data_IF_772831109510
#
_entry.id   IF_772831109510
#
_cell.length_a   1.000
_cell.length_b   1.000
_cell.length_c   1.000
_cell.angle_alpha   90.00
_cell.angle_beta   90.00
_cell.angle_gamma   90.00
#
_symmetry.space_group_name_H-M   'P 1'
#
loop_
_entity.id
_entity.type
_entity.pdbx_description
1 polymer ?
#
# COMPACT_ATOMS: atom_id res chain seq x y z
N UNK A 1 12.15 -0.81 -0.49
CA UNK A 1 12.64 -1.51 0.67
C UNK A 1 11.78 -0.35 1.75
N UNK A 2 12.50 1.13 1.58
CA UNK A 2 11.67 2.11 2.45
C UNK A 2 10.22 2.41 2.93
N UNK A 3 9.58 1.62 1.86
CA UNK A 3 7.54 1.64 1.76
C UNK A 3 7.12 1.36 3.00
N UNK A 4 7.87 0.03 3.49
CA UNK A 4 7.47 -0.50 4.52
C UNK A 4 7.52 0.41 5.81
N UNK A 5 8.39 1.75 6.17
CA UNK A 5 8.58 2.82 6.98
C UNK A 5 7.46 3.57 7.05
N UNK A 6 6.38 3.74 8.56
CA UNK A 6 5.64 4.85 8.18
C UNK A 6 5.90 6.38 8.00
N UNK A 7 7.12 6.31 8.90
CA UNK A 7 7.84 7.49 8.86
C UNK A 7 8.54 7.87 7.38
N UNK A 8 8.75 7.06 6.45
CA UNK A 8 9.33 7.52 4.93
C UNK A 8 8.26 8.08 4.14
N UNK A 9 8.31 9.17 3.58
CA UNK A 9 7.40 9.46 3.24
C UNK A 9 8.22 10.71 2.11
N UNK A 10 7.63 11.52 1.38
CA UNK A 10 8.41 12.76 0.09
C UNK A 10 9.31 13.38 0.66
N UNK A 11 9.32 13.88 1.69
CA UNK A 11 10.42 14.71 2.54
C UNK A 11 11.61 14.01 2.84
N UNK A 12 11.21 12.58 3.52
CA UNK A 12 12.46 11.56 3.51
C UNK A 12 13.06 11.34 1.97
N UNK A 13 12.30 10.56 1.00
CA UNK A 13 12.51 10.41 -0.07
C UNK A 13 13.27 11.83 -0.72
N UNK A 14 12.86 12.62 -0.85
CA UNK A 14 13.90 14.47 -1.30
C UNK A 14 15.03 14.39 -0.60
N UNK A 15 15.35 13.97 0.58
CA UNK A 15 16.65 14.05 0.85
C UNK A 15 17.65 12.85 0.64
N UNK A 16 16.93 11.93 0.68
CA UNK A 16 17.85 10.59 -0.01
C UNK A 16 18.05 10.72 -1.37
N UNK A 17 17.42 11.52 -2.24
CA UNK A 17 17.98 11.89 -3.66
C UNK A 17 18.78 13.16 -3.87
N UNK A 18 19.16 13.75 -2.26
CA UNK A 18 19.63 15.21 -2.72
C UNK A 18 18.94 16.02 -3.09
N UNK A 19 17.32 15.98 -3.45
CA UNK A 19 17.31 17.25 -3.72
C UNK A 19 16.03 17.87 -3.13
N UNK A 20 15.46 19.21 -3.35
CA UNK A 20 14.93 19.79 -2.60
C UNK A 20 13.16 19.00 -2.79
N UNK A 21 12.29 19.18 -1.47
CA UNK A 21 10.81 18.91 -1.82
C UNK A 21 10.13 19.35 -2.66
N UNK A 22 10.17 20.49 -3.17
CA UNK A 22 10.01 21.40 -4.35
C UNK A 22 10.21 20.74 -5.65
N UNK A 23 11.75 20.01 -5.45
CA UNK A 23 12.24 19.87 -6.74
C UNK A 23 11.31 18.66 -7.30
N UNK A 24 11.56 17.46 -5.71
CA UNK A 24 10.52 16.08 -6.01
C UNK A 24 9.41 16.16 -6.57
N UNK A 25 8.28 17.73 -5.62
CA UNK A 25 7.35 17.26 -5.94
C UNK A 25 6.82 17.96 -7.92
N UNK A 26 7.92 18.49 -7.97
CA UNK A 26 8.17 19.73 -9.77
C UNK A 26 8.10 18.44 -10.71
N UNK A 27 9.04 17.06 -10.48
CA UNK A 27 8.99 15.89 -10.87
C UNK A 27 7.95 14.82 -11.33
N UNK A 28 7.17 14.95 -10.06
CA UNK A 28 6.02 14.75 -10.42
C UNK A 28 5.05 15.59 -10.66
N UNK A 29 5.02 16.80 -11.33
CA UNK A 29 4.08 16.96 -11.55
C UNK A 29 3.35 16.99 -13.26
N UNK A 30 4.46 16.86 -14.38
CA UNK A 30 3.80 16.07 -15.53
C UNK A 30 3.54 14.79 -15.76
N UNK A 31 3.62 14.21 -14.04
CA UNK A 31 3.12 12.42 -13.95
C UNK A 31 1.56 12.82 -13.52
N UNK A 32 0.98 14.00 -12.96
CA UNK A 32 -0.57 13.94 -12.70
C UNK A 32 -0.77 13.52 -11.42
N UNK A 33 0.14 12.77 -10.38
CA UNK A 33 0.34 12.25 -9.26
C UNK A 33 1.24 13.02 -8.29
N UNK A 34 1.21 13.11 -7.05
CA UNK A 34 2.42 13.33 -6.50
C UNK A 34 2.88 12.16 -5.75
N UNK A 35 4.18 12.00 -5.44
CA UNK A 35 4.85 11.54 -4.35
C UNK A 35 4.31 10.34 -3.17
N UNK A 36 3.81 11.48 -2.34
CA UNK A 36 3.27 11.03 -1.07
C UNK A 36 1.91 9.35 -1.55
N UNK A 37 0.96 10.04 -3.05
CA UNK A 37 -0.27 9.38 -4.10
C UNK A 37 0.82 8.22 -4.02
N UNK A 38 1.95 8.49 -5.09
CA UNK A 38 2.44 7.21 -5.53
C UNK A 38 3.18 6.22 -4.49
N UNK A 39 3.46 7.03 -3.28
CA UNK A 39 4.00 5.56 -2.13
C UNK A 39 2.91 5.15 -1.54
N UNK A 40 1.90 5.79 -1.67
CA UNK A 40 0.54 5.41 -0.96
C UNK A 40 0.13 4.06 -1.75
N UNK A 41 0.22 4.38 -3.59
CA UNK A 41 -0.52 3.41 -4.05
C UNK A 41 0.48 2.07 -4.29
N UNK A 42 1.81 2.26 -4.04
CA UNK A 42 2.33 1.04 -4.07
C UNK A 42 2.52 0.49 -2.21
N UNK A 43 2.25 0.83 -1.26
CA UNK A 43 1.94 0.40 0.00
C UNK A 43 0.47 -0.52 -0.11
N UNK A 44 -0.69 -0.09 -0.79
CA UNK A 44 -1.59 -0.71 -1.04
C UNK A 44 -1.69 -1.92 -2.48
N UNK A 45 -0.56 -1.53 -3.03
CA UNK A 45 -0.16 -2.41 -3.80
C UNK A 45 0.48 -3.68 -3.32
N UNK A 46 1.18 -3.77 -2.44
CA UNK A 46 1.95 -4.50 -2.04
C UNK A 46 1.27 -4.88 -0.71
N UNK A 47 0.38 -5.00 -0.26
CA UNK A 47 -0.24 -5.14 0.70
C UNK A 47 -1.79 -6.07 -0.23
N UNK A 48 -2.11 -5.77 -1.30
CA UNK A 48 -2.70 -6.33 -1.40
C UNK A 48 -2.33 -7.54 -2.52
N UNK A 49 -0.94 -7.32 -2.82
CA UNK A 49 -0.25 -9.11 -2.89
C UNK A 49 -0.52 -9.69 -1.93
N UNK A 50 0.17 -9.09 -0.70
CA UNK A 50 0.08 -10.05 0.52
C UNK A 50 -0.89 -10.77 1.15
N UNK A 51 -2.32 -10.02 0.88
CA UNK A 51 -3.46 -10.64 1.23
C UNK A 51 -3.61 -11.44 0.53
N UNK A 52 -3.50 -11.39 -1.09
CA UNK A 52 -4.07 -12.02 -2.45
C UNK A 52 -3.21 -13.51 -1.99
N UNK A 53 -2.22 -13.66 -1.30
CA UNK A 53 -1.69 -14.96 -1.29
C UNK A 53 -1.97 -15.73 0.20
N UNK A 54 -1.85 -14.97 0.85
CA UNK A 54 -2.16 -15.54 2.54
C UNK A 54 -3.86 -16.08 2.83
N UNK A 55 -4.17 -16.93 2.78
CA UNK A 55 -5.26 -16.72 3.79
C UNK A 55 -5.56 -16.69 5.31
N UNK A 56 -6.77 -16.44 6.02
CA UNK A 56 -7.37 -15.73 7.24
C UNK A 56 -6.63 -16.27 8.04
N UNK A 57 -6.23 -17.05 7.73
CA UNK A 57 -5.15 -18.78 9.31
C UNK A 57 -3.68 -17.94 9.29
N UNK A 58 -3.47 -17.31 8.13
CA UNK A 58 -2.08 -17.24 8.06
C UNK A 58 -1.49 -15.36 7.95
N UNK A 59 -2.23 -14.36 7.57
CA UNK A 59 -2.02 -12.89 8.17
C UNK A 59 -3.24 -12.39 8.62
N UNK A 60 -3.30 -11.14 9.39
CA UNK A 60 -4.47 -10.91 9.77
C UNK A 60 -3.78 -9.35 9.11
N UNK A 61 -5.25 -8.55 8.66
CA UNK A 61 -5.15 -7.82 8.04
C UNK A 61 -4.69 -6.57 8.79
N UNK A 62 -4.60 -6.44 9.92
CA UNK A 62 -4.18 -5.37 10.67
C UNK A 62 -2.07 -5.13 10.53
N UNK A 63 -1.67 -6.57 10.41
CA UNK A 63 -0.23 -6.65 10.37
C UNK A 63 0.33 -6.50 9.03
N UNK A 64 -0.55 -6.84 8.10
CA UNK A 64 0.15 -6.33 6.73
C UNK A 64 -0.12 -5.20 6.30
N UNK A 65 -1.39 -4.13 6.51
CA UNK A 65 -1.22 -3.09 7.32
C UNK A 65 -0.14 -2.29 7.47
N UNK A 66 0.47 -2.70 8.69
CA UNK A 66 1.22 -2.47 9.68
C UNK A 66 3.00 -2.67 8.86
N UNK A 67 2.91 -3.97 8.20
CA UNK A 67 4.19 -4.32 7.03
C UNK A 67 4.40 -3.68 6.21
N UNK A 68 3.49 -2.84 5.63
CA UNK A 68 3.46 -2.27 4.51
C UNK A 68 3.39 -0.74 4.91
N UNK A 69 3.17 -0.57 6.45
CA UNK A 69 4.41 1.05 6.73
C UNK A 69 2.82 1.98 6.44
N UNK A 70 2.14 1.41 6.84
CA UNK A 70 0.64 2.12 7.45
C UNK A 70 1.07 2.24 8.49
N UNK A 71 0.41 3.36 9.23
CA UNK A 71 0.95 3.89 11.09
C UNK A 71 -1.01 3.77 11.50
N UNK A 72 -2.02 3.82 10.47
CA UNK A 72 -4.06 4.05 11.04
C UNK A 72 -4.37 3.06 9.49
N UNK A 73 -4.77 2.32 10.66
CA UNK A 73 -5.61 1.46 10.05
C UNK A 73 -6.86 1.80 9.59
N UNK A 74 -7.71 2.97 10.08
CA UNK A 74 -8.70 3.66 9.27
C UNK A 74 -8.70 4.22 7.99
N UNK A 75 -6.98 4.90 7.79
CA UNK A 75 -6.95 5.63 6.81
C UNK A 75 -6.35 4.38 5.76
N UNK A 76 -5.44 3.25 6.00
CA UNK A 76 -5.37 1.82 5.30
C UNK A 76 -7.28 1.31 4.85
N UNK A 77 -7.95 0.91 5.57
CA UNK A 77 -8.74 0.40 5.31
C UNK A 77 -9.72 1.55 4.35
N UNK A 78 -10.29 2.77 4.56
CA UNK A 78 -10.26 3.79 3.18
C UNK A 78 -9.52 3.95 2.33
N UNK A 79 -8.22 3.90 1.96
CA UNK A 79 -7.77 4.00 0.72
C UNK A 79 -7.06 2.52 0.40
N UNK A 80 -7.61 1.51 0.76
CA UNK A 80 -7.67 0.08 0.35
C UNK A 80 -8.99 0.25 -0.90
N UNK A 81 -9.95 0.61 0.33
CA UNK A 81 -11.10 0.34 -0.11
C UNK A 81 -11.20 1.35 -1.91
N UNK A 82 -11.19 2.36 -1.46
CA UNK A 82 -11.07 3.56 -2.77
C UNK A 82 -9.97 2.97 -4.19
N UNK A 83 -9.26 1.94 -3.75
CA UNK A 83 -8.16 1.94 -4.78
C UNK A 83 -9.03 0.61 -5.45
N UNK A 84 -9.24 -0.63 -4.60
CA UNK A 84 -9.81 -1.73 -5.06
C UNK A 84 -11.08 -1.73 -5.13
N UNK A 85 -12.23 -0.91 -5.09
CA UNK A 85 -13.47 -1.30 -4.50
C UNK A 85 -13.85 -2.38 -3.66
N UNK A 86 -12.95 -3.30 -3.01
CA UNK A 86 -13.60 -4.36 -1.91
C UNK A 86 -13.03 -3.76 -0.67
N UNK A 87 -13.24 -4.44 0.66
CA UNK A 87 -12.21 -4.50 1.66
C UNK A 87 -11.40 -5.14 1.76
N UNK A 88 -10.10 -5.22 2.55
CA UNK A 88 -8.84 -6.22 2.94
C UNK A 88 -9.27 -7.62 3.51
N UNK A 89 -10.24 -7.25 3.72
CA UNK A 89 -11.14 -8.80 4.46
C UNK A 89 -11.43 -9.70 3.27
N UNK A 90 -12.42 -8.85 2.72
CA UNK A 90 -13.17 -9.83 1.28
C UNK A 90 -11.74 -10.17 0.30
N UNK A 91 -10.94 -9.58 0.31
CA UNK A 91 -9.94 -9.88 -0.47
C UNK A 91 -9.01 -11.57 0.21
N UNK A 92 -9.00 -11.72 1.17
CA UNK A 92 -8.69 -12.03 2.16
C UNK A 92 -9.49 -13.37 2.27
N UNK A 93 -10.80 -13.23 2.38
CA UNK A 93 -12.40 -14.77 2.12
C UNK A 93 -11.80 -15.07 1.07
N UNK A 94 -11.57 -14.64 -0.46
CA UNK A 94 -11.63 -14.80 -1.67
C UNK A 94 -10.70 -15.36 -1.87
N UNK A 95 -8.96 -15.42 -1.34
CA UNK A 95 -7.73 -16.26 -1.38
C UNK A 95 -8.12 -17.43 -0.74
N UNK A 96 -9.19 -18.07 -0.15
CA UNK A 96 -9.63 -19.23 0.33
C UNK A 96 -10.89 -20.13 -0.70
N UNK A 97 -11.56 -19.04 -1.44
CA UNK A 97 -12.59 -19.75 -2.15
C UNK A 97 -11.58 -20.23 -3.61
N UNK A 98 -11.01 -19.24 -4.13
CA UNK A 98 -9.90 -19.47 -5.49
C UNK A 98 -8.79 -20.72 -5.60
N UNK A 99 -8.78 -21.52 -4.06
CA UNK A 99 -8.14 -22.45 -4.15
C UNK A 99 -9.56 -23.74 -4.62
N UNK A 100 -10.58 -23.63 -5.30
CA UNK A 100 -11.59 -24.70 -4.98
C UNK A 100 -12.07 -24.92 -7.03
N UNK A 101 -11.27 -24.07 -7.82
CA UNK A 101 -11.35 -24.15 -9.07
C UNK A 101 -10.28 -24.00 -10.27
N UNK A 102 -10.09 -25.57 -10.65
CA UNK A 102 -8.70 -25.83 -11.37
C UNK A 102 -8.79 -25.33 -12.75
N UNK A 103 -7.75 -25.22 -13.31
CA UNK A 103 -6.94 -25.78 -14.31
C UNK A 103 -5.45 -25.91 -14.43
#
# INVERSE_FOLDING_TARGET
RHYRDPEFGPSALALHLGVSLRSLQRYFEPLGETPGQRLLQLRLTQAHAELSRRGPKEVAVADCAYSCGFNDLSHFYRAFRQRYGMTPGAVVAQARDGGAIVQ
#
